data_IF_182252364115
#
_entry.id   IF_182252364115
#
_cell.length_a   1.000
_cell.length_b   1.000
_cell.length_c   1.000
_cell.angle_alpha   90.00
_cell.angle_beta   90.00
_cell.angle_gamma   90.00
#
_symmetry.space_group_name_H-M   'P 1'
#
loop_
_entity.id
_entity.type
_entity.pdbx_description
1 polymer ?
#
# COMPACT_ATOMS: atom_id res chain seq x y z
N UNK A 1 -1.52 25.05 27.45
CA UNK A 1 -0.30 26.12 26.87
C UNK A 1 0.10 24.86 25.95
N UNK A 2 -0.02 23.13 25.82
CA UNK A 2 0.49 22.76 25.27
C UNK A 2 -0.25 22.19 23.75
N UNK A 3 -1.46 22.35 23.98
CA UNK A 3 -2.66 21.96 23.06
C UNK A 3 -2.80 22.77 21.56
N UNK A 4 -2.50 24.13 22.36
CA UNK A 4 -2.13 25.54 21.15
C UNK A 4 -1.04 25.10 20.50
N UNK A 5 0.41 24.78 21.07
CA UNK A 5 1.84 24.52 20.43
C UNK A 5 1.51 23.38 19.41
N UNK A 6 0.67 22.52 19.55
CA UNK A 6 1.04 21.30 18.65
C UNK A 6 -0.21 21.74 17.93
N UNK A 7 -1.31 22.45 17.91
CA UNK A 7 -1.49 22.96 16.76
C UNK A 7 -1.40 23.96 16.10
N UNK A 8 -0.40 24.69 16.30
CA UNK A 8 0.42 25.60 15.43
C UNK A 8 1.67 24.81 15.05
N UNK A 9 2.31 23.54 15.58
CA UNK A 9 3.27 22.48 14.85
C UNK A 9 2.57 22.11 13.32
N UNK A 10 1.28 21.51 13.89
CA UNK A 10 0.69 20.91 12.73
C UNK A 10 0.14 21.90 11.70
N UNK A 11 0.14 22.85 11.56
CA UNK A 11 -0.12 23.53 10.69
C UNK A 11 0.65 24.42 9.63
N UNK A 12 1.91 24.40 10.88
CA UNK A 12 3.46 24.81 9.86
C UNK A 12 3.61 23.26 9.35
N UNK A 13 3.18 22.17 9.35
CA UNK A 13 3.44 21.32 8.72
C UNK A 13 2.62 20.87 7.58
N UNK A 14 1.79 21.20 7.84
CA UNK A 14 0.81 21.10 6.43
C UNK A 14 1.05 21.99 5.68
N UNK A 15 1.45 23.21 5.79
CA UNK A 15 1.75 24.14 4.89
C UNK A 15 2.88 24.26 4.14
N UNK A 16 4.29 22.99 5.16
CA UNK A 16 5.27 22.52 4.49
C UNK A 16 5.48 21.62 3.75
N UNK A 17 4.03 20.35 3.81
CA UNK A 17 3.88 19.66 2.88
C UNK A 17 3.01 20.11 1.27
N UNK A 18 2.27 20.86 1.89
CA UNK A 18 1.38 22.03 0.56
C UNK A 18 2.21 22.47 -0.27
N UNK A 19 3.17 23.31 0.42
CA UNK A 19 4.29 24.30 -0.17
C UNK A 19 5.64 22.77 -1.08
N UNK A 20 6.20 22.02 -0.30
CA UNK A 20 6.62 21.46 -1.32
C UNK A 20 6.05 19.84 -1.90
N UNK A 21 4.81 20.02 -2.06
CA UNK A 21 4.11 19.20 -3.44
C UNK A 21 3.73 20.35 -4.46
N UNK A 22 3.89 21.67 -4.14
CA UNK A 22 3.72 22.46 -5.22
C UNK A 22 4.83 22.86 -6.44
N UNK A 23 6.05 22.34 -5.23
CA UNK A 23 7.69 23.14 -5.56
C UNK A 23 8.20 21.96 -6.10
N UNK A 24 7.52 20.51 -6.23
CA UNK A 24 7.83 19.30 -5.83
C UNK A 24 9.49 19.58 -7.46
N UNK A 25 8.54 19.73 -8.52
CA UNK A 25 9.64 20.16 -10.06
C UNK A 25 10.91 20.51 -9.45
N UNK A 26 10.73 21.92 -9.16
CA UNK A 26 11.91 22.52 -8.51
C UNK A 26 12.83 21.63 -7.76
N UNK A 27 12.41 20.95 -6.80
CA UNK A 27 13.30 20.47 -5.81
C UNK A 27 13.68 19.64 -6.49
N UNK A 28 13.31 18.59 -7.64
CA UNK A 28 13.40 17.37 -8.42
C UNK A 28 14.81 17.83 -9.15
N UNK A 29 14.46 19.64 -9.69
CA UNK A 29 15.86 19.70 -10.39
C UNK A 29 16.72 20.32 -9.81
N UNK A 30 16.73 21.00 -8.60
CA UNK A 30 17.96 21.18 -7.58
C UNK A 30 18.35 20.02 -6.96
N UNK A 31 17.86 18.98 -7.03
CA UNK A 31 18.52 17.65 -6.31
C UNK A 31 18.93 17.04 -7.54
N UNK A 32 18.63 16.93 -8.71
CA UNK A 32 19.46 16.30 -9.77
C UNK A 32 20.78 17.53 -9.99
N UNK A 33 20.61 18.68 -10.18
CA UNK A 33 21.62 19.41 -10.40
C UNK A 33 22.56 19.04 -8.78
N UNK A 34 22.30 19.01 -8.16
CA UNK A 34 23.38 18.66 -7.03
C UNK A 34 23.94 17.11 -7.12
N UNK A 35 23.23 16.00 -7.89
CA UNK A 35 23.56 14.80 -7.69
C UNK A 35 24.82 15.02 -8.61
N UNK A 36 24.61 15.64 -9.77
CA UNK A 36 25.67 15.90 -11.18
C UNK A 36 26.84 16.58 -10.37
N UNK A 37 27.15 17.78 -10.04
CA UNK A 37 27.63 18.12 -9.14
C UNK A 37 28.73 17.68 -8.18
N UNK A 38 28.22 16.67 -7.41
CA UNK A 38 28.99 15.72 -6.42
C UNK A 38 29.54 14.68 -7.00
N UNK A 39 28.83 13.90 -7.77
CA UNK A 39 29.08 12.84 -8.11
C UNK A 39 30.12 12.96 -9.82
N UNK A 40 30.90 11.73 -10.34
CA UNK A 40 31.15 11.72 -11.46
C UNK A 40 30.03 11.65 -12.07
N UNK A 41 30.10 11.65 -13.62
CA UNK A 41 29.33 11.74 -14.68
C UNK A 41 28.36 10.59 -14.66
N UNK A 42 29.17 9.23 -14.33
CA UNK A 42 28.97 7.42 -14.67
C UNK A 42 27.85 7.26 -13.42
N UNK A 43 28.65 8.03 -12.07
CA UNK A 43 27.80 7.66 -10.99
C UNK A 43 26.84 8.34 -10.97
N UNK A 44 26.63 9.76 -11.45
CA UNK A 44 25.52 10.30 -11.25
C UNK A 44 24.22 10.01 -12.01
N UNK A 45 24.63 9.58 -13.20
CA UNK A 45 23.47 8.74 -13.94
C UNK A 45 23.07 7.50 -12.92
N UNK A 46 23.66 6.61 -12.82
CA UNK A 46 23.47 5.57 -12.02
C UNK A 46 22.09 5.79 -10.70
N UNK A 47 22.63 7.00 -10.27
CA UNK A 47 22.00 7.40 -9.12
C UNK A 47 20.49 8.18 -9.47
N UNK A 48 20.79 8.66 -10.86
CA UNK A 48 19.50 9.46 -10.88
C UNK A 48 18.82 8.33 -11.45
N UNK A 49 19.14 6.89 -12.42
CA UNK A 49 18.47 6.08 -12.91
C UNK A 49 17.40 5.19 -12.03
N UNK A 50 18.42 4.68 -10.93
CA UNK A 50 17.48 4.60 -9.64
C UNK A 50 16.71 5.07 -9.05
N UNK A 51 16.79 6.00 -8.70
CA UNK A 51 15.75 6.98 -8.26
C UNK A 51 14.68 6.96 -9.14
N UNK A 52 14.75 7.16 -10.68
CA UNK A 52 13.56 7.10 -11.67
C UNK A 52 12.76 5.60 -11.57
N UNK A 53 13.45 5.21 -11.48
CA UNK A 53 13.01 3.28 -11.33
C UNK A 53 12.18 3.07 -10.39
N UNK A 54 12.77 4.25 -8.77
CA UNK A 54 12.39 3.54 -7.62
C UNK A 54 10.93 4.71 -7.73
N UNK A 55 10.43 5.80 -8.25
CA UNK A 55 9.75 6.81 -8.65
C UNK A 55 8.66 5.57 -9.30
N UNK A 56 8.67 5.15 -10.24
CA UNK A 56 7.98 4.31 -11.09
C UNK A 56 7.80 3.04 -10.58
N UNK A 57 7.96 2.41 -9.63
CA UNK A 57 8.07 1.24 -8.95
C UNK A 57 6.93 1.98 -7.44
N UNK A 58 7.21 2.63 -7.18
CA UNK A 58 6.93 3.69 -5.96
C UNK A 58 5.09 3.80 -6.42
N UNK A 59 5.14 4.48 -7.73
CA UNK A 59 4.01 4.72 -8.25
C UNK A 59 2.81 3.77 -8.11
N UNK A 60 3.17 3.07 -9.30
CA UNK A 60 2.82 1.79 -9.86
C UNK A 60 1.96 1.04 -8.43
N UNK A 61 2.77 0.72 -7.78
CA UNK A 61 2.77 0.11 -6.40
C UNK A 61 1.41 0.85 -5.90
N UNK A 62 1.55 2.31 -5.60
CA UNK A 62 0.38 2.84 -5.17
C UNK A 62 -0.91 3.15 -5.86
N UNK A 63 0.05 3.21 -7.31
CA UNK A 63 -1.72 2.97 -8.17
C UNK A 63 -2.83 1.34 -7.84
N UNK A 64 -1.67 0.70 -7.69
CA UNK A 64 -2.03 -0.70 -7.88
C UNK A 64 -2.83 -1.22 -6.37
N UNK A 65 -1.94 -0.49 -4.98
CA UNK A 65 -2.93 -1.08 -4.64
C UNK A 65 -4.48 -0.08 -4.49
N UNK A 66 -4.22 1.23 -4.78
CA UNK A 66 -5.37 1.68 -4.62
C UNK A 66 -6.83 1.18 -5.13
N UNK A 67 -6.27 0.33 -6.76
CA UNK A 67 -7.31 -0.21 -7.53
C UNK A 67 -7.53 -1.76 -6.99
N UNK A 68 -6.77 -2.37 -6.47
CA UNK A 68 -6.78 -3.19 -5.51
C UNK A 68 -7.89 -3.29 -4.06
N UNK A 69 -8.13 -2.36 -3.59
CA UNK A 69 -8.75 -1.46 -1.97
C UNK A 69 -10.07 -1.32 -2.99
N UNK A 70 -10.49 -1.28 -4.04
CA UNK A 70 -11.54 -0.51 -4.58
C UNK A 70 -12.09 -2.10 -5.04
N UNK A 71 -11.21 -2.45 -5.46
CA UNK A 71 -12.00 -3.65 -6.48
C UNK A 71 -12.69 -5.09 -5.33
N UNK A 72 -11.43 -5.10 -4.08
CA UNK A 72 -11.87 -6.17 -3.34
C UNK A 72 -12.98 -5.55 -2.62
N UNK A 73 -13.58 -4.26 -2.33
CA UNK A 73 -14.37 -3.32 -1.62
C UNK A 73 -15.61 -3.96 -2.44
N UNK A 74 -15.93 -3.85 -3.70
CA UNK A 74 -17.01 -3.78 -4.88
C UNK A 74 -16.86 -5.34 -4.84
N UNK A 75 -16.20 -6.26 -4.99
CA UNK A 75 -16.38 -7.47 -5.00
C UNK A 75 -17.34 -8.34 -3.93
N UNK A 76 -16.60 -7.63 -2.55
CA UNK A 76 -17.45 -7.85 -1.31
C UNK A 76 -18.66 -7.32 -1.34
N UNK A 77 -18.85 -5.95 -1.51
CA UNK A 77 -20.38 -5.58 -1.57
C UNK A 77 -21.25 -6.25 -2.61
N UNK A 78 -20.51 -6.89 -3.59
CA UNK A 78 -21.52 -7.63 -5.23
C UNK A 78 -22.27 -9.00 -3.95
N UNK A 79 -20.70 -9.44 -3.64
CA UNK A 79 -21.33 -10.92 -3.04
C UNK A 79 -22.10 -11.16 -1.67
N UNK A 80 -21.93 -9.59 -1.18
CA UNK A 80 -22.61 -9.74 0.58
C UNK A 80 -24.41 -9.64 -0.10
N UNK A 81 -24.32 -8.53 -1.15
CA UNK A 81 -25.64 -8.07 -1.54
C UNK A 81 -27.09 -9.03 -1.74
N UNK A 82 -26.16 -9.65 -3.15
CA UNK A 82 -26.22 -11.39 -3.69
C UNK A 82 -27.02 -12.16 -2.44
N UNK A 83 -26.76 -12.58 -1.29
CA UNK A 83 -26.44 -12.84 -0.12
C UNK A 83 -27.81 -12.31 1.26
N UNK A 84 -27.89 -11.19 0.31
CA UNK A 84 -28.70 -10.06 1.23
C UNK A 84 -28.28 -10.24 2.98
N UNK A 85 -26.79 -10.22 2.65
CA UNK A 85 -25.93 -9.75 4.29
C UNK A 85 -26.09 -8.56 4.86
N UNK A 86 -27.03 -8.53 6.01
CA UNK A 86 -26.83 -6.91 6.74
C UNK A 86 -25.87 -6.29 6.35
N UNK A 87 -25.51 -4.90 6.46
CA UNK A 87 -24.49 -3.86 6.65
C UNK A 87 -23.72 -4.15 5.32
N UNK A 88 -23.91 -4.99 4.21
CA UNK A 88 -23.43 -5.25 3.27
C UNK A 88 -22.56 -4.30 2.71
N UNK A 89 -22.63 -2.55 2.47
CA UNK A 89 -22.30 -1.87 2.30
C UNK A 89 -21.21 -1.34 3.18
N UNK A 90 -21.26 -1.22 4.32
CA UNK A 90 -20.20 -0.66 5.32
C UNK A 90 -19.37 -1.51 5.55
N UNK A 91 -19.57 -3.14 5.52
CA UNK A 91 -18.42 -4.44 5.86
C UNK A 91 -17.49 -4.57 4.75
N UNK A 92 -18.34 -3.99 3.63
CA UNK A 92 -17.20 -3.95 2.21
C UNK A 92 -16.58 -2.42 1.98
N UNK A 93 -17.09 -1.66 2.55
CA UNK A 93 -16.14 -0.26 2.68
C UNK A 93 -14.67 -0.78 3.60
N UNK A 94 -15.02 -1.54 4.98
CA UNK A 94 -14.46 -1.27 6.17
C UNK A 94 -12.98 -2.52 5.31
N UNK A 95 -13.64 -3.31 4.84
CA UNK A 95 -12.22 -4.63 4.05
C UNK A 95 -11.70 -3.94 2.88
N UNK A 96 -12.65 -2.95 1.94
CA UNK A 96 -11.36 -2.82 1.03
C UNK A 96 -10.34 -1.78 1.72
N UNK A 97 -10.89 -0.81 2.41
CA UNK A 97 -10.27 0.25 3.36
C UNK A 97 -8.98 -0.54 4.19
N UNK A 98 -9.22 -1.66 4.57
CA UNK A 98 -7.93 -2.40 5.53
C UNK A 98 -6.80 -2.76 4.22
N UNK A 99 -7.70 -2.79 3.19
CA UNK A 99 -6.41 -4.01 2.17
C UNK A 99 -5.40 -2.39 2.11
N UNK A 100 -5.48 -2.14 2.14
CA UNK A 100 -4.30 -0.63 1.96
C UNK A 100 -3.05 -1.14 2.71
N UNK A 101 -3.37 -2.26 3.90
CA UNK A 101 -2.31 -2.93 4.74
C UNK A 101 -1.88 -3.99 4.07
N UNK A 102 -1.33 -4.50 3.15
CA UNK A 102 -0.48 -5.84 2.53
C UNK A 102 -0.92 -6.94 3.62
N UNK A 103 -1.25 -8.19 3.26
CA UNK A 103 -1.27 -9.60 4.22
C UNK A 103 -2.74 -9.57 4.76
N UNK A 104 -2.12 -8.46 6.01
CA UNK A 104 -2.99 -8.27 7.48
C UNK A 104 -4.35 -7.42 7.52
N UNK A 105 -4.27 -6.29 6.64
CA UNK A 105 -5.77 -5.96 5.89
C UNK A 105 -6.70 -6.56 5.83
N UNK A 106 -6.37 -7.41 4.59
CA UNK A 106 -7.82 -8.65 4.64
C UNK A 106 -8.48 -9.22 5.48
N UNK A 107 -7.14 -9.78 6.20
CA UNK A 107 -8.08 -10.61 7.85
C UNK A 107 -8.26 -9.60 8.81
N UNK A 108 -7.91 -8.58 9.11
CA UNK A 108 -8.82 -7.46 9.81
C UNK A 108 -9.97 -6.99 9.61
N UNK A 109 -10.21 -6.86 7.92
CA UNK A 109 -11.80 -6.40 7.88
C UNK A 109 -12.34 -7.39 7.70
N UNK A 110 -12.18 -9.01 7.60
CA UNK A 110 -12.68 -10.01 7.69
C UNK A 110 -13.66 -10.03 9.53
N UNK A 111 -12.57 -10.34 10.39
CA UNK A 111 -12.63 -9.74 11.40
C UNK A 111 -13.90 -9.00 11.96
N UNK A 112 -13.38 -8.24 11.65
CA UNK A 112 -13.91 -6.74 12.03
C UNK A 112 -15.29 -7.13 11.17
N UNK A 113 -15.91 -7.15 9.73
CA UNK A 113 -17.25 -7.77 9.12
C UNK A 113 -17.61 -9.17 10.29
N UNK A 114 -16.90 -9.87 10.38
CA UNK A 114 -17.75 -11.14 11.18
C UNK A 114 -18.03 -10.53 12.20
N UNK A 115 -17.57 -9.98 13.23
CA UNK A 115 -17.98 -9.42 13.73
C UNK A 115 -19.08 -9.15 14.25
N UNK A 116 -19.37 -7.86 13.07
CA UNK A 116 -20.60 -7.35 12.91
C UNK A 116 -22.01 -8.12 12.77
N UNK A 117 -21.24 -9.27 11.68
CA UNK A 117 -22.63 -10.21 11.45
C UNK A 117 -22.75 -11.10 12.48
N UNK A 118 -21.84 -11.66 13.28
CA UNK A 118 -22.07 -12.54 14.84
C UNK A 118 -22.75 -11.92 15.53
N UNK A 119 -22.96 -10.48 15.70
CA UNK A 119 -23.79 -9.59 16.94
C UNK A 119 -25.26 -9.47 16.03
N UNK A 120 -25.37 -9.40 14.83
CA UNK A 120 -26.73 -8.74 14.32
C UNK A 120 -27.40 -10.26 13.60
N UNK A 121 -26.45 -11.45 13.09
CA UNK A 121 -27.39 -13.05 12.29
C UNK A 121 -26.11 -14.00 12.64
N UNK A 122 -26.12 -14.52 14.26
CA UNK A 122 -24.99 -15.55 14.09
C UNK A 122 -25.06 -16.36 13.44
N UNK A 123 -26.21 -17.25 13.10
CA UNK A 123 -25.76 -18.42 11.53
C UNK A 123 -25.42 -18.36 10.30
N UNK A 124 -25.33 -17.17 10.03
CA UNK A 124 -25.14 -16.15 9.03
C UNK A 124 -23.38 -15.74 9.55
N UNK A 125 -22.68 -15.78 10.12
CA UNK A 125 -21.54 -15.54 10.11
C UNK A 125 -20.50 -16.82 9.87
N UNK A 126 -20.97 -17.93 9.50
CA UNK A 126 -20.33 -18.91 8.89
C UNK A 126 -20.66 -18.62 7.37
N UNK A 127 -21.66 -18.57 7.18
CA UNK A 127 -21.38 -18.27 5.28
C UNK A 127 -21.06 -17.22 5.21
N UNK A 128 -20.67 -15.63 6.02
CA UNK A 128 -20.06 -14.46 5.95
C UNK A 128 -18.76 -14.89 5.48
N UNK A 129 -17.69 -15.49 6.37
CA UNK A 129 -17.10 -16.54 6.42
C UNK A 129 -16.57 -16.96 5.40
N UNK A 130 -17.30 -18.13 5.24
CA UNK A 130 -17.24 -18.71 3.14
C UNK A 130 -17.23 -17.78 2.60
N UNK A 131 -18.13 -16.88 2.10
CA UNK A 131 -17.83 -15.98 1.39
C UNK A 131 -16.73 -15.08 1.46
N UNK A 132 -16.56 -14.36 1.93
CA UNK A 132 -14.59 -13.86 2.40
C UNK A 132 -13.85 -14.43 2.00
N UNK A 133 -13.65 -15.62 2.51
CA UNK A 133 -12.85 -16.73 1.98
C UNK A 133 -12.56 -16.80 0.31
N UNK A 134 -13.91 -16.85 -0.83
CA UNK A 134 -14.29 -17.10 -2.11
C UNK A 134 -13.73 -15.89 -2.52
N UNK A 135 -14.13 -14.91 -1.78
CA UNK A 135 -13.36 -13.40 -2.36
C UNK A 135 -12.46 -13.02 -2.06
N UNK A 136 -11.75 -13.19 -1.22
CA UNK A 136 -10.40 -13.19 -0.69
C UNK A 136 -9.39 -14.08 -2.52
N UNK A 137 -9.74 -15.12 -1.91
CA UNK A 137 -9.16 -16.71 -3.51
C UNK A 137 -9.46 -15.43 -4.80
N UNK A 138 -10.70 -15.05 -4.59
CA UNK A 138 -10.77 -14.54 -6.03
C UNK A 138 -9.88 -13.51 -6.69
N UNK A 139 -9.83 -12.16 -5.60
CA UNK A 139 -8.86 -11.20 -5.54
C UNK A 139 -7.24 -11.99 -5.44
N UNK A 140 -6.83 -12.78 -4.97
CA UNK A 140 -5.89 -13.26 -5.08
C UNK A 140 -5.29 -13.74 -6.19
N UNK A 141 -5.89 -14.36 -6.83
CA UNK A 141 -5.66 -14.90 -7.85
C UNK A 141 -6.14 -14.85 -9.25
N UNK A 142 -6.83 -13.37 -9.13
CA UNK A 142 -7.26 -12.75 -10.48
C UNK A 142 -6.75 -11.14 -10.46
N UNK A 143 -7.32 -10.48 -9.85
CA UNK A 143 -7.04 -9.20 -9.33
C UNK A 143 -5.57 -8.52 -8.66
N UNK A 144 -5.53 -9.02 -7.54
CA UNK A 144 -4.18 -8.60 -7.54
C UNK A 144 -2.68 -9.10 -8.30
N UNK A 145 -2.52 -9.74 -9.03
CA UNK A 145 -1.63 -10.32 -10.13
C UNK A 145 -1.53 -9.46 -10.85
N UNK A 146 -2.81 -9.23 -11.61
CA UNK A 146 -3.33 -8.38 -12.67
C UNK A 146 -3.04 -6.65 -12.34
N UNK A 147 -2.85 -6.56 -11.34
CA UNK A 147 -3.21 -4.92 -10.67
C UNK A 147 -1.62 -4.71 -9.77
N UNK A 148 -1.16 -5.24 -9.20
CA UNK A 148 -0.21 -5.26 -7.80
C UNK A 148 0.72 -5.69 -8.21
N UNK A 149 0.67 -7.27 -8.87
CA UNK A 149 1.74 -8.18 -9.25
C UNK A 149 3.13 -8.25 -10.32
N UNK A 150 2.73 -7.80 -11.21
CA UNK A 150 3.04 -7.21 -12.19
C UNK A 150 4.17 -5.91 -11.75
N UNK A 151 3.45 -4.96 -11.01
CA UNK A 151 4.34 -3.47 -10.43
C UNK A 151 5.74 -3.69 -9.93
N UNK A 152 5.35 -4.78 -8.87
CA UNK A 152 6.46 -4.98 -7.53
C UNK A 152 7.78 -6.32 -8.07
N UNK A 153 7.21 -7.22 -8.74
CA UNK A 153 8.32 -8.29 -8.94
C UNK A 153 8.78 -9.28 -7.94
N UNK A 154 8.50 -9.00 -7.08
CA UNK A 154 9.15 -9.88 -5.63
C UNK A 154 8.39 -11.05 -5.15
N UNK A 155 9.01 -11.73 -5.11
CA UNK A 155 7.81 -13.38 -4.41
C UNK A 155 7.63 -12.85 -3.09
N UNK A 156 6.59 -13.80 -2.69
CA UNK A 156 5.86 -13.41 -1.31
C UNK A 156 6.37 -12.91 -0.14
N UNK A 157 7.41 -13.81 -0.36
CA UNK A 157 8.45 -14.37 1.26
C UNK A 157 9.62 -12.95 1.20
N UNK A 158 9.98 -12.33 0.10
CA UNK A 158 10.15 -10.82 0.23
C UNK A 158 8.95 -9.39 0.22
N UNK A 159 8.02 -9.76 0.63
CA UNK A 159 6.67 -8.95 0.63
C UNK A 159 6.80 -9.25 2.17
N UNK A 160 6.67 -10.37 2.61
CA UNK A 160 6.29 -10.39 4.27
C UNK A 160 7.50 -10.07 5.32
N UNK A 161 8.90 -10.46 4.29
CA UNK A 161 9.91 -9.49 5.02
C UNK A 161 10.19 -8.05 4.97
N UNK A 162 10.14 -7.54 4.34
CA UNK A 162 9.29 -6.17 4.15
C UNK A 162 8.54 -5.63 5.12
N UNK A 163 7.56 -6.26 4.98
CA UNK A 163 6.48 -5.89 6.13
C UNK A 163 6.51 -5.70 7.37
N UNK A 164 7.48 -7.21 8.20
CA UNK A 164 8.02 -7.48 8.89
C UNK A 164 9.17 -6.27 9.69
N UNK A 165 10.03 -5.83 8.51
CA UNK A 165 11.35 -5.40 8.89
C UNK A 165 10.25 -3.64 8.89
N UNK A 166 9.80 -3.39 7.47
CA UNK A 166 8.90 -2.14 7.86
C UNK A 166 7.94 -1.89 9.02
N UNK A 167 7.24 -2.52 9.70
CA UNK A 167 6.63 -2.57 10.41
C UNK A 167 7.41 -2.48 12.10
N UNK A 168 8.21 -2.87 11.72
CA UNK A 168 9.01 -2.85 13.01
C UNK A 168 10.09 -1.40 12.71
N UNK A 169 10.04 -0.47 11.55
CA UNK A 169 10.73 0.27 12.14
C UNK A 169 10.09 1.67 12.12
N UNK A 170 8.87 1.67 11.35
CA UNK A 170 8.51 2.98 11.20
C UNK A 170 6.64 2.40 11.11
N UNK A 171 6.21 1.32 12.24
CA UNK A 171 4.77 1.07 12.08
C UNK A 171 4.09 1.06 11.35
N UNK A 172 2.69 1.44 10.70
CA UNK A 172 1.98 1.00 9.56
C UNK A 172 2.22 1.98 8.51
N UNK A 173 2.71 3.32 8.44
CA UNK A 173 3.72 3.77 7.70
C UNK A 173 4.83 2.83 7.00
N UNK A 174 5.52 2.23 7.66
CA UNK A 174 6.53 1.77 7.51
C UNK A 174 6.33 0.22 6.89
N UNK A 175 5.23 -0.55 6.81
CA UNK A 175 4.81 -1.69 6.77
C UNK A 175 3.81 -1.16 4.56
N UNK A 176 3.53 0.11 4.87
CA UNK A 176 3.21 0.74 3.22
C UNK A 176 4.30 1.04 2.39
N UNK A 177 5.18 1.52 2.73
CA UNK A 177 6.33 2.17 1.88
C UNK A 177 7.05 0.57 2.19
N UNK A 178 7.67 -0.09 2.88
CA UNK A 178 8.19 -1.59 2.72
C UNK A 178 8.44 -1.91 1.70
N UNK A 179 7.16 -2.70 1.27
CA UNK A 179 7.38 -3.08 -0.27
C UNK A 179 7.83 -2.69 -1.71
N UNK A 180 7.26 -1.69 -1.75
CA UNK A 180 7.84 -0.65 -2.84
C UNK A 180 9.81 -0.66 -2.86
N UNK A 181 10.04 -0.21 -1.55
CA UNK A 181 11.68 0.04 -1.30
C UNK A 181 12.13 -1.66 -1.35
N UNK A 182 11.72 -2.39 -0.76
CA UNK A 182 12.18 -3.86 -0.94
C UNK A 182 12.32 -4.37 -2.19
N UNK A 183 11.20 -3.97 -3.82
CA UNK A 183 11.02 -4.08 -4.66
C UNK A 183 12.51 -3.39 -5.43
N UNK A 184 12.41 -2.07 -5.10
CA UNK A 184 13.50 -1.38 -5.80
C UNK A 184 14.93 -2.03 -5.19
N UNK A 185 15.30 -2.25 -3.55
CA UNK A 185 16.73 -2.79 -3.24
C UNK A 185 16.76 -4.39 -4.47
N UNK A 186 15.90 -4.91 -4.00
CA UNK A 186 16.03 -6.31 -4.86
C UNK A 186 16.18 -6.41 -6.23
N UNK A 187 15.66 -5.26 -7.36
CA UNK A 187 16.00 -5.03 -8.47
C UNK A 187 17.33 -4.66 -8.51
N UNK A 188 17.86 -3.92 -8.19
CA UNK A 188 18.92 -3.07 -7.51
C UNK A 188 20.15 -4.11 -7.57
N UNK A 189 19.86 -5.20 -6.23
CA UNK A 189 21.29 -6.53 -6.28
C UNK A 189 20.80 -6.86 -7.08
N UNK A 190 19.81 -7.42 -7.71
CA UNK A 190 19.69 -8.72 -8.54
C UNK A 190 20.88 -8.09 -9.64
N UNK A 191 20.41 -7.05 -10.28
CA UNK A 191 21.25 -6.34 -11.20
C UNK A 191 22.92 -6.08 -10.91
N UNK A 192 23.30 -6.38 -9.82
CA UNK A 192 24.47 -6.12 -9.33
C UNK A 192 25.14 -7.28 -9.30
N UNK A 193 24.36 -8.34 -8.95
CA UNK A 193 24.47 -9.54 -8.98
C UNK A 193 25.18 -10.40 -10.17
N UNK A 194 23.91 -10.19 -11.09
CA UNK A 194 24.09 -10.72 -12.38
C UNK A 194 25.09 -10.10 -13.46
N UNK A 195 26.31 -9.27 -12.88
CA UNK A 195 26.83 -8.03 -13.47
C UNK A 195 28.32 -9.05 -13.53
#
# INVERSE_FOLDING_TARGET
RDLVRSRGLGDVYKRQSLYALYNKEKFIMQARKFVRAVFSEKTSERVLEICSRTNMAMNNYFYGMIIDCFSLGILCFIGMSIFKFPYALLISVIIGFTQIVPIVGPWLGAIVGGLFILFVDPPRTVWFIVLILVVQQLDNNLVYPRVVGNAVGLSGIWVLIAILLGGGLWGLGGIILAVPIMAVCYTTVGEWVNK
#
